data_IF_917006702324
#
_entry.id   IF_917006702324
#
_cell.length_a   1.000
_cell.length_b   1.000
_cell.length_c   1.000
_cell.angle_alpha   90.00
_cell.angle_beta   90.00
_cell.angle_gamma   90.00
#
_symmetry.space_group_name_H-M   'P 1'
#
loop_
_entity.id
_entity.type
_entity.pdbx_description
1 polymer ?
#
# COMPACT_ATOMS: atom_id res chain seq x y z
N UNK A 1 29.82 9.62 9.40
CA UNK A 1 28.88 9.30 11.00
C UNK A 1 28.73 8.07 10.35
N UNK A 2 28.71 6.89 11.16
CA UNK A 2 28.16 5.61 10.66
C UNK A 2 27.11 5.27 10.87
N UNK A 3 26.38 4.46 9.63
CA UNK A 3 25.09 3.78 9.60
C UNK A 3 24.45 2.99 10.72
N UNK A 4 23.61 3.61 11.02
CA UNK A 4 22.57 3.18 12.88
C UNK A 4 22.15 1.62 11.70
N UNK A 5 22.77 0.94 12.77
CA UNK A 5 21.71 -0.95 11.86
C UNK A 5 20.92 -0.80 12.65
N UNK A 6 19.69 -0.71 11.85
CA UNK A 6 18.72 -1.23 11.79
C UNK A 6 18.31 -2.67 12.22
N UNK A 7 17.64 -2.89 13.96
CA UNK A 7 17.70 -4.28 14.66
C UNK A 7 16.87 -5.10 14.84
N UNK A 8 16.11 -4.81 13.45
CA UNK A 8 15.26 -5.39 12.70
C UNK A 8 15.51 -6.35 11.81
N UNK A 9 17.45 -6.30 11.68
CA UNK A 9 18.15 -7.61 10.13
C UNK A 9 18.47 -8.77 10.71
N UNK A 10 18.04 -8.89 11.88
CA UNK A 10 18.04 -10.72 12.62
C UNK A 10 17.13 -11.57 13.38
N UNK A 11 15.77 -10.86 12.95
CA UNK A 11 14.75 -11.82 13.48
C UNK A 11 14.92 -13.11 13.20
N UNK A 12 15.48 -14.21 13.90
CA UNK A 12 15.41 -15.34 13.64
C UNK A 12 14.24 -16.16 14.42
N UNK A 13 13.15 -16.37 13.28
CA UNK A 13 11.79 -17.38 13.23
C UNK A 13 11.99 -18.19 13.88
N UNK A 14 10.83 -17.64 15.52
CA UNK A 14 10.91 -18.68 16.39
C UNK A 14 9.44 -18.68 16.48
N UNK A 15 9.03 -20.14 15.39
CA UNK A 15 7.47 -19.80 15.54
C UNK A 15 7.31 -21.86 16.35
N UNK A 16 6.27 -21.26 17.85
CA UNK A 16 6.28 -22.82 18.55
C UNK A 16 5.48 -23.87 17.91
N UNK A 17 5.16 -23.47 16.37
CA UNK A 17 4.39 -25.21 15.77
C UNK A 17 5.74 -24.97 14.71
N UNK A 18 5.49 -26.66 14.60
CA UNK A 18 6.31 -27.74 14.18
C UNK A 18 6.30 -27.16 12.61
N UNK A 19 6.75 -26.07 12.46
CA UNK A 19 7.41 -25.71 10.92
C UNK A 19 8.79 -26.26 10.14
N UNK A 20 9.02 -26.85 9.38
CA UNK A 20 10.29 -26.90 8.41
C UNK A 20 10.91 -25.39 8.65
N UNK A 21 11.74 -25.25 9.50
CA UNK A 21 12.48 -23.71 9.14
C UNK A 21 13.08 -23.73 7.90
N UNK A 22 12.31 -23.06 7.29
CA UNK A 22 13.16 -22.49 5.88
C UNK A 22 14.41 -21.73 6.04
N UNK A 23 15.10 -22.01 5.99
CA UNK A 23 16.90 -20.75 6.45
C UNK A 23 15.84 -19.48 5.79
N UNK A 24 16.44 -18.75 6.63
CA UNK A 24 16.58 -17.27 6.12
C UNK A 24 16.65 -17.17 4.95
N UNK A 25 15.74 -16.33 4.05
CA UNK A 25 16.11 -16.48 2.40
C UNK A 25 16.44 -14.47 2.52
N UNK A 26 18.07 -14.33 2.28
CA UNK A 26 18.68 -13.43 2.25
C UNK A 26 18.61 -12.59 0.78
N UNK A 27 18.24 -11.97 0.16
CA UNK A 27 18.82 -11.16 -1.19
C UNK A 27 19.29 -10.01 -0.71
N UNK A 28 20.67 -10.16 -1.94
CA UNK A 28 21.26 -8.67 -1.76
C UNK A 28 20.61 -7.65 -2.62
N UNK A 29 20.87 -6.67 -2.83
CA UNK A 29 20.66 -5.69 -3.21
C UNK A 29 20.41 -5.62 -5.04
N UNK A 30 21.21 -6.32 -5.63
CA UNK A 30 21.44 -6.61 -7.21
C UNK A 30 19.88 -7.38 -7.10
N UNK A 31 19.97 -8.44 -6.58
CA UNK A 31 19.23 -9.45 -6.48
C UNK A 31 17.53 -9.09 -6.19
N UNK A 32 17.33 -8.12 -5.00
CA UNK A 32 16.28 -7.11 -5.33
C UNK A 32 15.73 -6.42 -6.37
N UNK A 33 17.28 -5.81 -6.97
CA UNK A 33 16.97 -4.92 -8.26
C UNK A 33 16.16 -6.35 -9.58
N UNK A 34 16.70 -7.22 -9.51
CA UNK A 34 16.54 -7.91 -10.72
C UNK A 34 14.91 -8.30 -10.14
N UNK A 35 14.61 -8.97 -9.44
CA UNK A 35 13.28 -9.34 -8.58
C UNK A 35 12.25 -8.42 -8.89
N UNK A 36 12.48 -6.93 -8.74
CA UNK A 36 11.55 -6.02 -8.39
C UNK A 36 11.07 -5.23 -10.86
N UNK A 37 12.50 -5.79 -11.03
CA UNK A 37 12.13 -5.53 -12.48
C UNK A 37 11.52 -6.76 -13.49
N UNK A 38 11.51 -8.16 -12.84
CA UNK A 38 10.70 -9.14 -13.12
C UNK A 38 9.47 -9.13 -12.53
N UNK A 39 9.18 -8.45 -11.06
CA UNK A 39 7.47 -8.73 -10.83
C UNK A 39 6.96 -7.30 -11.55
N UNK A 40 7.50 -6.06 -12.02
CA UNK A 40 6.82 -4.94 -12.93
C UNK A 40 6.77 -5.51 -14.23
N UNK A 41 7.33 -6.65 -14.37
CA UNK A 41 7.58 -6.77 -15.76
C UNK A 41 8.24 -6.02 -17.05
N UNK A 42 8.97 -5.09 -16.58
CA UNK A 42 10.09 -4.01 -17.21
C UNK A 42 10.80 -4.81 -18.07
N UNK A 43 11.38 -5.97 -17.58
CA UNK A 43 12.60 -6.97 -18.01
C UNK A 43 12.05 -8.29 -17.48
N UNK A 44 12.00 -8.88 -18.91
CA UNK A 44 11.82 -10.33 -18.48
C UNK A 44 12.40 -11.52 -18.91
N UNK A 45 13.78 -11.49 -19.48
CA UNK A 45 14.87 -11.96 -20.43
C UNK A 45 16.18 -11.45 -19.65
N UNK A 46 16.78 -12.40 -19.53
CA UNK A 46 18.26 -12.06 -19.05
C UNK A 46 19.01 -11.20 -19.69
N UNK A 47 19.01 -10.86 -20.96
CA UNK A 47 19.37 -9.77 -21.63
C UNK A 47 18.38 -8.38 -21.63
N UNK A 48 17.19 -8.33 -21.24
CA UNK A 48 16.92 -7.47 -20.97
C UNK A 48 17.08 -6.78 -19.29
N UNK A 49 17.27 -7.67 -18.49
CA UNK A 49 17.48 -7.69 -17.05
C UNK A 49 18.91 -6.71 -17.31
N UNK A 50 20.14 -7.24 -18.19
CA UNK A 50 21.36 -6.24 -18.09
C UNK A 50 21.07 -5.30 -18.83
N UNK A 51 20.49 -5.36 -20.02
CA UNK A 51 20.29 -3.52 -20.38
C UNK A 51 19.76 -2.59 -19.45
N UNK A 52 18.88 -2.93 -18.46
CA UNK A 52 17.98 -2.27 -17.99
C UNK A 52 19.07 -2.05 -16.64
N UNK A 53 19.34 -3.01 -15.47
CA UNK A 53 20.91 -2.75 -14.33
C UNK A 53 22.35 -2.24 -15.10
N UNK A 54 22.56 -2.64 -16.27
CA UNK A 54 23.77 -1.92 -16.17
C UNK A 54 24.66 -3.17 -16.07
N UNK A 55 24.62 -4.03 -15.08
CA UNK A 55 25.45 -5.02 -15.00
C UNK A 55 25.76 -6.18 -16.27
N UNK A 56 26.70 -6.66 -16.21
CA UNK A 56 27.52 -7.29 -16.74
C UNK A 56 26.61 -8.27 -17.62
N UNK A 57 26.31 -9.22 -18.47
CA UNK A 57 25.65 -10.39 -18.67
C UNK A 57 25.52 -11.59 -18.20
N UNK A 58 27.39 -11.73 -17.59
CA UNK A 58 27.21 -12.93 -17.16
C UNK A 58 27.24 -12.81 -15.78
N UNK A 59 26.87 -11.47 -14.77
CA UNK A 59 26.48 -11.30 -13.58
C UNK A 59 24.95 -11.28 -13.43
N UNK A 60 24.38 -11.05 -14.45
CA UNK A 60 22.97 -11.63 -14.19
C UNK A 60 22.47 -12.56 -15.06
N UNK A 61 23.35 -13.41 -15.67
CA UNK A 61 22.96 -14.80 -15.88
C UNK A 61 23.36 -15.98 -14.15
N UNK A 62 24.42 -15.33 -13.31
CA UNK A 62 24.57 -15.75 -12.22
C UNK A 62 23.51 -15.66 -11.26
N UNK A 63 23.24 -14.37 -10.93
CA UNK A 63 21.89 -13.86 -10.55
C UNK A 63 21.04 -14.48 -10.33
N UNK A 64 20.42 -14.69 -11.96
CA UNK A 64 18.99 -15.74 -12.14
C UNK A 64 19.28 -16.55 -12.09
N UNK A 65 20.01 -17.47 -12.35
CA UNK A 65 20.41 -18.55 -12.07
C UNK A 65 20.29 -19.50 -10.84
N UNK A 66 20.76 -18.36 -9.65
CA UNK A 66 21.08 -18.40 -7.98
C UNK A 66 19.20 -18.06 -7.54
N UNK A 67 19.25 -17.16 -8.07
CA UNK A 67 17.67 -16.84 -7.52
C UNK A 67 16.54 -18.10 -7.91
N UNK A 68 16.66 -19.04 -8.98
CA UNK A 68 15.96 -20.00 -9.53
C UNK A 68 16.10 -21.16 -9.07
N UNK A 69 17.94 -21.74 -8.41
CA UNK A 69 17.90 -22.39 -7.63
C UNK A 69 17.50 -22.43 -6.34
N UNK A 70 17.21 -21.19 -5.78
CA UNK A 70 16.58 -20.63 -4.61
C UNK A 70 14.70 -20.69 -4.74
N UNK A 71 14.39 -20.62 -5.79
CA UNK A 71 13.34 -20.82 -6.21
C UNK A 71 12.04 -19.88 -6.02
N UNK A 72 13.31 -18.76 -6.20
CA UNK A 72 11.92 -17.69 -6.37
C UNK A 72 12.00 -16.82 -7.71
N UNK A 73 12.66 -17.69 -8.75
CA UNK A 73 12.35 -16.95 -10.12
C UNK A 73 11.96 -18.83 -10.67
N UNK A 74 11.66 -18.71 -11.72
CA UNK A 74 11.47 -19.37 -12.88
C UNK A 74 11.21 -19.48 -14.07
N UNK A 75 11.64 -19.92 -15.53
CA UNK A 75 11.87 -20.15 -16.45
C UNK A 75 10.75 -20.35 -17.13
N UNK A 76 9.87 -19.65 -17.49
CA UNK A 76 8.52 -19.65 -18.78
C UNK A 76 9.34 -20.07 -20.30
N UNK A 77 8.28 -20.39 -21.16
CA UNK A 77 8.38 -20.49 -22.40
C UNK A 77 8.68 -18.90 -22.99
N UNK A 78 9.23 -19.16 -24.13
CA UNK A 78 9.14 -17.91 -24.64
C UNK A 78 8.27 -17.41 -25.59
N UNK A 79 7.35 -16.02 -25.57
CA UNK A 79 6.86 -15.53 -26.28
C UNK A 79 7.34 -15.40 -28.19
N UNK A 80 6.41 -15.92 -29.09
CA UNK A 80 6.66 -16.18 -30.47
C UNK A 80 6.71 -14.83 -30.48
N UNK A 81 8.44 -14.49 -31.43
CA UNK A 81 8.50 -13.33 -31.76
C UNK A 81 8.58 -13.33 -33.17
N UNK A 82 8.82 -12.27 -33.46
CA UNK A 82 9.28 -12.59 -35.31
C UNK A 82 10.59 -12.05 -36.18
N UNK A 83 11.20 -11.85 -34.58
CA UNK A 83 12.37 -11.72 -34.76
C UNK A 83 13.79 -12.82 -35.18
N UNK A 84 13.81 -13.01 -35.93
CA UNK A 84 15.43 -13.72 -36.37
C UNK A 84 16.13 -14.36 -35.11
N UNK A 85 15.78 -15.66 -34.87
CA UNK A 85 16.67 -16.62 -33.59
C UNK A 85 15.60 -17.26 -33.01
N UNK A 86 16.70 -17.98 -31.74
CA UNK A 86 15.57 -18.88 -30.70
C UNK A 86 14.85 -17.83 -29.93
N UNK A 87 14.07 -17.66 -29.87
CA UNK A 87 13.17 -16.65 -28.61
C UNK A 87 14.06 -17.43 -27.33
N UNK A 88 14.51 -16.29 -26.78
CA UNK A 88 14.66 -16.49 -25.18
C UNK A 88 13.37 -16.64 -23.60
N UNK A 89 13.88 -17.85 -23.01
CA UNK A 89 13.01 -17.76 -22.55
C UNK A 89 12.47 -16.71 -21.32
N UNK A 90 11.48 -16.33 -20.74
CA UNK A 90 11.51 -15.36 -20.46
C UNK A 90 11.30 -15.71 -18.67
N UNK A 91 11.58 -14.88 -17.51
CA UNK A 91 11.39 -14.73 -16.12
C UNK A 91 10.14 -14.78 -15.98
N UNK A 92 10.20 -15.31 -14.74
CA UNK A 92 8.65 -14.82 -13.63
C UNK A 92 9.43 -14.98 -11.80
N UNK A 93 8.19 -14.37 -11.80
CA UNK A 93 8.35 -15.05 -9.96
C UNK A 93 7.43 -16.41 -9.86
N UNK A 94 8.26 -16.64 -8.77
CA UNK A 94 7.22 -18.32 -8.10
C UNK A 94 6.53 -17.82 -7.19
N UNK A 95 5.22 -17.50 -7.97
CA UNK A 95 4.15 -16.66 -6.90
C UNK A 95 3.59 -17.88 -5.51
N UNK A 96 4.14 -18.84 -5.56
CA UNK A 96 3.68 -19.56 -3.98
C UNK A 96 5.19 -20.00 -3.46
N UNK A 97 5.92 -19.16 -3.60
CA UNK A 97 6.89 -18.64 -2.84
C UNK A 97 6.79 -18.54 -1.32
N UNK A 98 6.20 -17.71 -1.20
CA UNK A 98 5.82 -16.97 0.21
C UNK A 98 4.27 -16.56 0.13
N UNK A 99 3.42 -16.28 0.82
CA UNK A 99 2.51 -15.50 1.25
C UNK A 99 2.62 -14.89 2.06
N UNK A 100 1.96 -14.14 1.82
CA UNK A 100 1.91 -12.66 2.87
C UNK A 100 0.11 -12.21 3.51
N UNK A 101 -0.25 -11.98 5.05
CA UNK A 101 -1.47 -11.15 4.96
C UNK A 101 -1.35 -10.12 5.41
N UNK A 102 -2.35 -9.09 5.00
CA UNK A 102 -2.50 -7.69 4.94
C UNK A 102 -3.59 -7.39 5.95
N UNK A 103 -3.76 -7.12 6.96
CA UNK A 103 -4.94 -6.11 7.62
C UNK A 103 -5.10 -4.93 7.52
N UNK A 104 -5.94 -4.21 7.11
CA UNK A 104 -6.69 -2.91 6.81
C UNK A 104 -7.45 -2.73 8.65
N UNK A 105 -7.25 -2.08 9.60
CA UNK A 105 -7.81 -1.04 10.33
C UNK A 105 -7.83 -0.30 10.01
N UNK A 106 -9.52 0.04 9.72
CA UNK A 106 -10.31 1.64 9.63
C UNK A 106 -11.40 1.84 10.83
N UNK A 107 -12.11 2.55 11.19
CA UNK A 107 -12.72 2.79 12.14
C UNK A 107 -13.99 2.37 12.23
N UNK A 108 -14.67 1.33 11.39
CA UNK A 108 -15.54 0.82 11.27
C UNK A 108 -15.51 -0.63 10.37
N UNK A 109 -14.45 -0.89 10.00
CA UNK A 109 -14.22 -1.89 9.20
C UNK A 109 -12.87 -2.89 9.62
N UNK A 110 -12.53 -3.63 9.38
CA UNK A 110 -11.17 -4.23 9.76
C UNK A 110 -11.51 -5.69 8.10
N UNK A 111 -10.77 -5.22 7.09
CA UNK A 111 -10.43 -6.20 6.41
C UNK A 111 -9.07 -6.80 6.06
N UNK A 112 -8.76 -8.09 5.66
CA UNK A 112 -7.90 -8.79 5.63
C UNK A 112 -7.82 -9.10 4.00
N UNK A 113 -6.63 -9.50 3.40
CA UNK A 113 -6.08 -10.13 2.45
C UNK A 113 -4.96 -10.89 2.54
N UNK A 114 -5.16 -12.12 1.79
CA UNK A 114 -3.88 -13.15 1.34
C UNK A 114 -3.82 -12.77 0.07
N UNK A 115 -2.31 -12.10 0.03
CA UNK A 115 -1.55 -12.57 -1.47
C UNK A 115 -0.21 -13.27 -1.80
N UNK A 116 -0.04 -13.86 -2.40
CA UNK A 116 0.90 -14.09 -3.25
C UNK A 116 2.56 -13.49 -3.47
N UNK A 117 3.75 -14.45 -3.41
CA UNK A 117 4.75 -13.67 -3.81
C UNK A 117 4.99 -12.89 -5.40
N UNK A 118 3.90 -13.23 -5.77
CA UNK A 118 4.07 -12.13 -6.94
C UNK A 118 2.51 -11.06 -6.78
N UNK A 119 1.71 -11.24 -5.79
CA UNK A 119 1.46 -9.91 -5.54
C UNK A 119 0.10 -10.28 -5.91
N UNK A 120 -0.41 -11.19 -6.48
CA UNK A 120 -1.96 -11.74 -6.89
C UNK A 120 -2.60 -12.07 -5.52
N UNK A 121 -4.00 -11.50 -5.86
CA UNK A 121 -5.06 -11.64 -4.48
C UNK A 121 -5.44 -13.25 -4.57
N UNK A 122 -5.19 -13.88 -3.13
CA UNK A 122 -5.45 -15.16 -3.16
C UNK A 122 -6.81 -15.89 -2.54
N UNK A 123 -7.08 -14.61 -1.15
CA UNK A 123 -8.16 -14.43 -0.64
C UNK A 123 -8.51 -13.25 0.48
N UNK A 124 -9.76 -13.13 0.50
CA UNK A 124 -9.98 -12.02 1.28
C UNK A 124 -10.90 -12.16 2.67
N UNK A 125 -10.96 -11.47 3.38
CA UNK A 125 -12.38 -11.73 4.91
C UNK A 125 -12.31 -10.17 4.93
N UNK A 126 -13.72 -10.06 5.59
CA UNK A 126 -13.81 -8.76 5.91
C UNK A 126 -14.86 -8.67 7.25
N UNK A 127 -14.78 -7.82 7.93
CA UNK A 127 -15.85 -7.47 9.18
C UNK A 127 -15.96 -6.39 10.02
N UNK A 128 -17.58 -5.89 9.68
CA UNK A 128 -17.93 -4.60 10.34
C UNK A 128 -17.60 -4.88 11.92
N UNK A 129 -17.07 -3.95 12.33
CA UNK A 129 -17.00 -3.55 13.71
C UNK A 129 -16.66 -2.20 13.90
N UNK A 130 -17.33 -1.15 14.59
CA UNK A 130 -17.06 0.09 15.10
C UNK A 130 -17.65 -0.10 17.29
N UNK A 131 -17.04 0.51 18.14
CA UNK A 131 -16.13 0.52 18.16
C UNK A 131 -14.95 -0.65 17.49
N UNK A 132 -13.47 -0.66 17.51
CA UNK A 132 -12.64 -1.78 17.19
C UNK A 132 -11.94 -1.88 18.27
N UNK A 133 -12.27 -2.83 19.76
CA UNK A 133 -11.43 -3.19 20.84
C UNK A 133 -10.19 -4.11 20.68
N UNK A 134 -9.12 -4.10 21.43
CA UNK A 134 -7.99 -5.13 21.13
C UNK A 134 -8.61 -6.50 21.04
N UNK A 135 -9.27 -6.98 22.21
CA UNK A 135 -9.68 -8.34 22.07
C UNK A 135 -10.52 -8.51 21.29
N UNK A 136 -11.41 -7.68 20.48
CA UNK A 136 -11.99 -8.26 18.99
C UNK A 136 -11.43 -8.18 17.91
N UNK A 137 -10.10 -7.01 17.87
CA UNK A 137 -9.63 -7.16 17.05
C UNK A 137 -8.67 -8.69 16.71
N UNK A 138 -7.84 -9.05 17.93
CA UNK A 138 -7.11 -10.02 18.08
C UNK A 138 -8.03 -11.26 18.02
N UNK A 139 -9.12 -11.66 18.30
CA UNK A 139 -9.92 -12.96 18.39
C UNK A 139 -10.37 -12.73 16.81
N UNK A 140 -10.68 -11.88 15.86
CA UNK A 140 -10.67 -11.87 14.80
C UNK A 140 -9.96 -12.68 13.75
N UNK A 141 -8.82 -11.69 13.91
CA UNK A 141 -7.26 -11.74 13.70
C UNK A 141 -6.78 -12.65 13.26
N UNK A 142 -7.09 -13.83 14.36
CA UNK A 142 -6.72 -14.95 14.69
C UNK A 142 -7.62 -16.40 13.56
N UNK A 143 -8.89 -16.09 13.84
CA UNK A 143 -9.89 -17.26 13.35
C UNK A 143 -9.89 -16.52 12.21
N UNK A 144 -9.81 -15.13 11.31
CA UNK A 144 -9.82 -15.36 10.09
C UNK A 144 -8.54 -15.54 8.94
N UNK A 145 -7.26 -15.08 9.69
CA UNK A 145 -5.98 -15.75 9.47
C UNK A 145 -6.46 -17.24 9.09
N UNK A 146 -6.40 -18.42 10.40
CA UNK A 146 -6.61 -19.85 10.54
C UNK A 146 -7.69 -19.95 9.35
N UNK A 147 -9.39 -19.74 9.11
CA UNK A 147 -9.99 -19.74 7.72
C UNK A 147 -9.22 -19.42 6.63
N UNK A 148 -8.48 -18.46 6.02
CA UNK A 148 -7.80 -18.13 5.03
C UNK A 148 -6.82 -19.44 4.25
N UNK A 149 -6.01 -19.49 5.38
CA UNK A 149 -4.94 -20.70 5.79
C UNK A 149 -5.49 -21.84 5.46
N UNK A 150 -6.76 -22.27 5.75
CA UNK A 150 -7.14 -23.56 5.87
C UNK A 150 -7.94 -23.70 4.19
N UNK A 151 -8.25 -22.67 4.00
CA UNK A 151 -8.77 -22.38 2.04
C UNK A 151 -7.89 -22.48 1.30
N UNK A 152 -6.55 -22.03 1.81
CA UNK A 152 -5.62 -22.01 0.87
C UNK A 152 -4.17 -22.72 2.10
N UNK A 153 -3.92 -24.36 1.77
CA UNK A 153 -3.16 -24.83 2.65
C UNK A 153 -1.47 -24.73 2.02
N UNK A 154 -1.46 -24.32 0.51
CA UNK A 154 -0.25 -24.21 0.51
C UNK A 154 0.33 -23.08 1.52
N UNK A 155 -0.37 -22.28 1.22
CA UNK A 155 -0.17 -20.72 2.05
C UNK A 155 0.00 -20.75 3.61
N UNK A 156 -0.36 -21.55 4.40
CA UNK A 156 -0.08 -21.86 5.38
C UNK A 156 1.46 -22.51 6.05
N UNK A 157 1.87 -23.06 4.78
CA UNK A 157 3.39 -23.47 5.35
C UNK A 157 4.45 -22.39 5.04
N UNK A 158 3.67 -21.88 4.06
CA UNK A 158 4.78 -20.92 3.52
C UNK A 158 4.23 -19.03 3.62
N UNK A 159 3.38 -18.79 4.93
CA UNK A 159 3.25 -17.35 5.42
C UNK A 159 4.55 -17.00 5.79
N UNK A 160 5.20 -15.70 5.16
CA UNK A 160 5.99 -15.08 5.57
C UNK A 160 5.75 -13.97 6.53
N UNK A 161 4.40 -13.41 6.96
CA UNK A 161 4.22 -12.62 8.14
C UNK A 161 2.91 -11.93 7.77
N UNK A 162 2.63 -10.96 8.28
CA UNK A 162 1.56 -10.12 8.59
C UNK A 162 1.68 -8.85 8.63
N UNK A 163 1.39 -8.26 7.41
CA UNK A 163 1.36 -6.76 7.53
C UNK A 163 -0.13 -6.15 7.86
N UNK A 164 0.14 -4.64 8.68
CA UNK A 164 -1.17 -4.14 9.58
C UNK A 164 -0.77 -2.46 9.19
N UNK A 165 -1.87 -2.38 8.17
CA UNK A 165 -2.25 -0.69 8.47
C UNK A 165 -3.13 0.00 8.76
N UNK A 166 -2.74 0.55 9.93
CA UNK A 166 -4.27 1.04 10.99
C UNK A 166 -4.22 2.60 10.58
N UNK A 167 -5.18 2.96 10.51
CA UNK A 167 -5.89 4.74 10.66
C UNK A 167 -5.14 5.20 11.71
N UNK A 168 -4.17 6.62 11.13
CA UNK A 168 -3.74 7.38 12.70
C UNK A 168 -2.06 7.72 12.06
N UNK A 169 -1.50 8.53 13.12
CA UNK A 169 -0.55 8.98 12.87
C UNK A 169 0.68 8.77 13.96
N UNK A 170 1.88 8.60 13.18
CA UNK A 170 2.74 7.98 14.55
C UNK A 170 3.16 8.77 15.76
N UNK A 171 3.51 8.10 16.70
CA UNK A 171 3.96 9.33 17.82
C UNK A 171 4.85 8.97 18.47
N UNK A 172 6.15 9.50 18.83
CA UNK A 172 7.03 9.03 19.60
C UNK A 172 8.45 8.32 18.89
N UNK A 173 9.29 7.40 19.64
CA UNK A 173 9.81 6.34 18.80
C UNK A 173 8.47 4.84 19.03
N UNK A 174 9.50 4.00 18.11
CA UNK A 174 8.13 2.94 17.99
C UNK A 174 7.28 2.54 16.94
N UNK A 175 6.11 1.59 16.93
CA UNK A 175 4.95 1.53 15.99
C UNK A 175 3.93 1.83 16.90
N UNK A 176 3.61 2.99 17.37
CA UNK A 176 3.19 3.50 18.33
C UNK A 176 2.34 4.49 17.07
N UNK A 177 1.04 4.05 16.95
CA UNK A 177 -0.34 5.27 16.12
C UNK A 177 -1.17 5.92 17.24
N UNK A 178 -1.83 6.95 16.55
CA UNK A 178 -2.32 8.20 17.65
C UNK A 178 -3.87 8.25 16.74
N UNK A 179 -4.87 6.84 16.62
CA UNK A 179 -6.03 6.43 16.03
C UNK A 179 -7.08 7.80 16.34
N UNK A 180 -8.08 8.11 15.27
CA UNK A 180 -9.47 8.56 15.68
C UNK A 180 -10.18 7.79 16.95
N UNK A 181 -11.27 7.94 17.74
CA UNK A 181 -11.79 8.19 18.91
C UNK A 181 -12.56 6.78 18.66
N UNK A 182 -12.78 6.25 17.21
CA UNK A 182 -13.07 4.93 17.15
C UNK A 182 -12.46 3.94 17.65
N UNK A 183 -10.90 3.94 17.66
CA UNK A 183 -9.93 3.33 17.79
C UNK A 183 -8.98 3.55 18.92
N UNK A 184 -10.02 4.10 19.56
CA UNK A 184 -8.94 4.45 21.02
C UNK A 184 -8.53 3.45 22.17
N UNK A 185 -8.91 2.26 22.01
CA UNK A 185 -8.55 0.84 22.41
C UNK A 185 -7.12 0.69 21.78
N UNK A 186 -6.74 1.20 20.84
CA UNK A 186 -5.92 0.94 19.91
C UNK A 186 -4.81 1.61 20.59
N UNK A 187 -4.62 3.21 20.23
CA UNK A 187 -4.27 4.04 20.97
C UNK A 187 -3.10 3.87 21.81
N UNK A 188 -1.92 4.43 20.93
CA UNK A 188 -0.48 4.99 21.76
C UNK A 188 0.03 3.64 22.45
N UNK A 189 -0.13 2.29 21.60
CA UNK A 189 0.50 1.24 22.27
C UNK A 189 1.16 0.83 21.26
N UNK A 190 2.10 -0.93 21.68
CA UNK A 190 3.17 -1.41 20.58
C UNK A 190 2.06 -2.45 20.09
N UNK A 191 1.50 -1.76 19.06
CA UNK A 191 0.09 -2.89 18.41
C UNK A 191 0.99 -3.82 17.38
N UNK A 192 2.00 -3.73 16.94
CA UNK A 192 2.59 -4.62 15.99
C UNK A 192 3.15 -6.21 17.27
N UNK A 193 3.94 -5.52 18.00
CA UNK A 193 4.43 -6.36 19.57
C UNK A 193 3.38 -7.70 20.26
N UNK A 194 2.25 -6.49 20.35
CA UNK A 194 0.69 -6.85 20.46
C UNK A 194 0.43 -8.35 19.53
N UNK A 195 0.64 -7.65 18.48
CA UNK A 195 -0.24 -8.91 17.12
C UNK A 195 0.75 -9.48 16.90
N UNK A 196 1.94 -9.74 16.97
CA UNK A 196 2.85 -10.65 16.80
C UNK A 196 3.34 -11.98 17.90
N UNK A 197 2.37 -11.15 18.96
CA UNK A 197 2.00 -12.41 20.04
C UNK A 197 1.26 -13.01 20.13
N UNK A 198 -0.08 -12.55 19.84
CA UNK A 198 -1.48 -12.95 20.04
C UNK A 198 -1.58 -14.22 18.08
N UNK A 199 -0.70 -13.71 17.18
CA UNK A 199 -0.63 -14.20 16.43
C UNK A 199 -0.24 -14.68 15.77
N UNK A 200 1.25 -15.45 16.56
CA UNK A 200 2.18 -16.28 16.38
C UNK A 200 3.02 -15.90 15.05
N UNK A 201 3.02 -14.72 14.44
CA UNK A 201 3.81 -14.52 13.14
C UNK A 201 4.49 -13.12 13.43
N UNK A 202 5.64 -12.80 12.82
CA UNK A 202 6.05 -11.31 12.55
C UNK A 202 5.03 -10.24 11.86
N UNK A 203 5.07 -9.41 12.12
CA UNK A 203 3.91 -8.10 12.24
C UNK A 203 5.01 -6.89 11.88
N UNK A 204 4.41 -6.16 10.72
CA UNK A 204 4.52 -5.15 10.06
C UNK A 204 3.74 -4.21 10.22
N UNK A 205 3.70 -2.85 11.07
CA UNK A 205 2.55 -1.85 11.27
C UNK A 205 3.43 -0.58 10.46
N UNK A 206 1.86 -0.32 9.61
CA UNK A 206 2.17 1.15 9.12
C UNK A 206 1.10 2.02 9.46
N UNK A 207 0.97 3.24 8.95
CA UNK A 207 -0.26 4.12 8.51
C UNK A 207 -1.27 3.74 7.76
N UNK A 208 -2.09 3.88 7.48
CA UNK A 208 -3.68 3.38 6.21
C UNK A 208 -2.98 3.70 5.02
N UNK A 209 -2.23 5.45 4.85
CA UNK A 209 -2.58 5.84 3.59
C UNK A 209 -0.86 5.96 2.72
N UNK A 210 0.16 5.05 4.07
CA UNK A 210 1.46 4.74 3.69
C UNK A 210 1.42 3.36 3.04
N UNK A 211 0.53 2.66 3.63
CA UNK A 211 0.29 1.25 3.16
C UNK A 211 -0.70 1.22 2.10
N UNK A 212 -1.67 2.21 1.57
CA UNK A 212 -2.19 2.15 0.64
C UNK A 212 -1.32 2.53 -0.70
N UNK A 213 -0.31 3.60 -0.32
CA UNK A 213 0.57 4.39 -0.90
C UNK A 213 1.59 2.92 -1.41
N UNK A 214 1.63 2.39 -0.91
CA UNK A 214 2.40 1.16 -0.92
C UNK A 214 2.22 -0.13 -1.66
N UNK A 215 0.66 -0.56 -1.49
CA UNK A 215 0.43 -1.25 -2.54
C UNK A 215 0.37 -0.26 -3.81
N UNK A 216 -0.47 0.75 -3.68
CA UNK A 216 -0.61 1.44 -5.35
C UNK A 216 1.11 1.16 -5.98
N UNK A 217 2.23 1.20 -5.28
CA UNK A 217 3.77 1.36 -5.63
C UNK A 217 3.64 -0.15 -6.43
N UNK A 218 3.31 -0.82 -5.98
CA UNK A 218 3.43 -2.09 -5.73
C UNK A 218 2.53 -2.92 -6.79
N UNK A 219 1.17 -2.84 -7.28
CA UNK A 219 -0.25 -3.47 -7.96
C UNK A 219 -0.51 -2.60 -8.65
N UNK A 220 -0.77 -1.03 -8.84
CA UNK A 220 -1.59 -0.15 -9.38
C UNK A 220 -0.25 1.11 -10.13
N UNK A 221 -0.56 2.30 -10.09
CA UNK A 221 0.13 3.17 -11.04
C UNK A 221 1.46 2.78 -10.84
N UNK A 222 2.08 2.48 -9.63
CA UNK A 222 3.63 2.26 -9.15
C UNK A 222 4.28 1.06 -10.37
N UNK A 223 3.54 0.28 -11.52
CA UNK A 223 3.85 -0.51 -12.30
C UNK A 223 4.56 0.71 -13.28
N UNK A 224 4.32 1.49 -13.63
CA UNK A 224 4.40 2.28 -14.58
C UNK A 224 5.27 3.59 -14.33
N UNK A 225 4.85 3.93 -12.70
CA UNK A 225 5.35 5.53 -12.56
C UNK A 225 5.56 5.06 -11.40
N UNK A 226 7.12 5.28 -11.18
CA UNK A 226 7.93 5.90 -9.86
C UNK A 226 8.02 6.90 -8.62
N UNK A 227 7.26 8.25 -9.00
CA UNK A 227 7.34 9.37 -8.48
C UNK A 227 5.64 9.81 -8.65
N UNK A 228 4.90 9.14 -7.06
CA UNK A 228 3.95 9.86 -7.01
C UNK A 228 3.72 10.31 -5.56
N UNK A 229 2.34 10.80 -5.63
CA UNK A 229 1.59 11.27 -3.59
C UNK A 229 -0.03 10.22 -4.02
N UNK A 230 0.15 10.04 -2.95
CA UNK A 230 -1.36 8.95 -3.02
C UNK A 230 -2.12 9.97 -1.68
N UNK A 231 -3.14 10.20 -2.36
CA UNK A 231 -4.05 11.16 -1.40
C UNK A 231 -5.31 9.78 -0.73
N UNK A 232 -5.15 9.51 0.62
CA UNK A 232 -5.88 8.74 1.09
C UNK A 232 -7.30 9.26 1.74
N UNK A 233 -8.39 9.13 1.66
CA UNK A 233 -9.69 9.39 1.88
C UNK A 233 -10.35 8.52 2.46
N UNK A 234 -10.64 8.54 3.77
CA UNK A 234 -11.54 7.73 5.04
C UNK A 234 -11.96 8.75 5.88
N UNK A 235 -12.25 8.21 7.13
CA UNK A 235 -12.51 9.17 8.16
C UNK A 235 -11.80 10.12 8.18
N UNK A 236 -10.42 10.15 8.19
CA UNK A 236 -9.73 10.84 8.00
C UNK A 236 -9.43 11.25 6.63
N UNK A 237 -8.42 12.50 6.72
CA UNK A 237 -7.48 12.62 5.10
C UNK A 237 -6.11 12.60 5.22
N UNK A 238 -5.23 11.95 4.40
CA UNK A 238 -3.89 12.12 4.50
C UNK A 238 -3.09 11.30 3.33
N UNK A 239 -2.29 10.67 3.25
CA UNK A 239 -1.89 9.91 2.36
C UNK A 239 -0.17 9.49 2.56
N UNK A 240 0.29 8.71 1.13
CA UNK A 240 1.84 8.41 1.11
C UNK A 240 2.50 9.40 0.28
N UNK A 241 3.91 9.66 0.07
CA UNK A 241 4.56 9.84 -0.90
C UNK A 241 5.02 8.54 -1.51
N UNK A 242 5.46 8.39 -2.64
CA UNK A 242 6.57 7.37 -3.18
C UNK A 242 7.05 8.11 -3.83
N UNK A 243 8.62 7.79 -3.79
CA UNK A 243 9.56 8.63 -4.98
C UNK A 243 10.89 7.50 -4.78
N UNK A 244 10.83 7.22 -6.19
CA UNK A 244 11.90 6.02 -6.99
C UNK A 244 11.57 5.11 -6.63
N UNK A 245 9.98 4.58 -6.71
CA UNK A 245 9.36 3.82 -5.87
C UNK A 245 9.45 3.19 -4.18
N UNK A 246 10.01 3.74 -3.78
CA UNK A 246 10.35 3.90 -1.97
C UNK A 246 9.05 4.71 -1.77
N UNK A 247 8.53 4.07 -0.98
CA UNK A 247 7.08 4.82 -0.06
C UNK A 247 7.98 6.06 1.19
N UNK A 248 8.32 7.51 0.89
CA UNK A 248 8.91 8.14 1.88
C UNK A 248 8.08 8.25 3.30
N UNK A 249 8.64 7.69 4.29
CA UNK A 249 8.16 7.51 5.74
C UNK A 249 8.41 9.12 6.35
N UNK A 250 9.51 9.73 5.91
CA UNK A 250 9.58 11.00 7.32
C UNK A 250 10.65 10.37 7.89
N UNK A 251 11.14 11.48 8.88
CA UNK A 251 12.21 11.55 10.02
C UNK A 251 11.06 10.49 11.55
N UNK A 252 10.29 11.05 11.16
CA UNK A 252 8.65 10.24 12.18
C UNK A 252 8.15 9.17 11.70
N UNK A 253 7.69 9.22 10.54
CA UNK A 253 6.41 8.45 9.77
C UNK A 253 5.66 8.28 9.19
N UNK A 254 5.58 9.85 9.46
CA UNK A 254 4.69 10.61 9.02
C UNK A 254 4.70 11.70 7.68
N UNK A 255 5.45 11.64 6.85
CA UNK A 255 5.11 12.13 5.54
C UNK A 255 3.95 11.84 5.00
N UNK A 256 3.48 12.67 4.52
CA UNK A 256 2.22 12.40 3.45
C UNK A 256 1.06 12.47 4.42
N UNK A 257 0.67 13.45 5.77
CA UNK A 257 -0.13 13.80 6.95
C UNK A 257 -0.53 15.22 6.55
N UNK A 258 -0.82 15.05 4.86
CA UNK A 258 -1.40 16.03 4.31
C UNK A 258 -2.81 16.71 5.03
N UNK A 259 -3.46 16.51 6.05
CA UNK A 259 -4.48 17.54 6.59
C UNK A 259 -4.01 18.53 7.88
N UNK A 260 -2.72 17.77 7.90
CA UNK A 260 -2.17 18.43 9.63
C UNK A 260 -2.36 20.04 9.44
N UNK A 261 -1.85 20.63 8.42
CA UNK A 261 -1.84 22.36 7.73
C UNK A 261 -3.20 22.80 7.08
N UNK A 262 -4.10 22.05 6.92
CA UNK A 262 -5.46 22.60 6.42
C UNK A 262 -6.47 23.44 7.71
N UNK A 263 -6.90 22.95 8.61
CA UNK A 263 -7.20 23.85 9.49
C UNK A 263 -6.58 25.42 9.65
N UNK A 264 -4.92 25.26 10.02
CA UNK A 264 -4.63 26.40 9.84
C UNK A 264 -4.66 27.55 8.86
N UNK A 265 -5.04 27.05 8.03
CA UNK A 265 -5.37 28.01 6.63
C UNK A 265 -7.43 28.35 6.58
N UNK A 266 -8.00 27.66 7.69
CA UNK A 266 -9.33 27.75 7.59
C UNK A 266 -9.69 27.01 6.47
N UNK A 267 -9.45 25.86 6.11
CA UNK A 267 -9.68 24.93 5.26
C UNK A 267 -10.32 23.61 5.97
N UNK A 268 -11.36 23.23 5.26
CA UNK A 268 -11.76 21.94 5.66
C UNK A 268 -10.83 20.63 5.75
N UNK A 269 -10.43 19.86 6.14
CA UNK A 269 -10.38 18.32 5.42
C UNK A 269 -11.16 17.38 4.80
N UNK A 270 -10.72 17.47 4.12
CA UNK A 270 -11.92 16.37 2.61
C UNK A 270 -12.16 15.12 3.02
N UNK A 271 -12.47 14.71 4.07
CA UNK A 271 -13.20 13.30 4.35
C UNK A 271 -14.44 12.52 4.47
N UNK A 272 -14.26 11.26 3.96
CA UNK A 272 -15.82 10.45 4.04
C UNK A 272 -16.83 10.92 4.72
N UNK A 273 -16.24 11.33 6.33
CA UNK A 273 -17.07 11.25 7.42
C UNK A 273 -17.70 12.78 7.33
N UNK A 274 -16.86 13.68 6.72
CA UNK A 274 -17.70 14.93 6.39
C UNK A 274 -18.55 15.05 5.43
N UNK A 275 -18.68 13.82 4.38
CA UNK A 275 -19.52 13.72 3.61
C UNK A 275 -20.66 12.60 4.19
N UNK A 276 -20.30 12.03 4.86
CA UNK A 276 -21.85 10.89 5.83
C UNK A 276 -22.72 12.28 6.28
N UNK A 277 -21.73 13.14 7.01
CA UNK A 277 -22.63 14.13 8.09
C UNK A 277 -23.12 15.10 7.48
N UNK A 278 -23.24 15.58 6.08
CA UNK A 278 -23.83 15.80 4.74
C UNK A 278 -24.75 15.70 4.45
N UNK A 279 -24.45 13.99 4.31
CA UNK A 279 -25.77 12.99 3.95
C UNK A 279 -27.24 13.06 5.11
N UNK A 280 -26.49 13.21 6.43
CA UNK A 280 -27.56 13.08 7.18
C UNK A 280 -28.42 14.33 7.54
N UNK A 281 -27.57 15.90 7.23
CA UNK A 281 -28.38 16.78 7.14
C UNK A 281 -29.31 16.70 5.97
N UNK A 282 -29.38 16.55 4.86
CA UNK A 282 -30.04 15.87 3.93
C UNK A 282 -31.44 14.64 3.99
N UNK A 283 -31.24 14.05 5.48
CA UNK A 283 -32.14 13.21 5.86
C UNK A 283 -31.63 11.82 5.72
N UNK A 284 -30.17 11.38 5.18
CA UNK A 284 -29.98 10.35 5.07
C UNK A 284 -28.95 9.82 6.05
N UNK A 285 -29.61 9.57 7.03
CA UNK A 285 -28.56 9.03 8.20
C UNK A 285 -27.99 7.53 8.23
N UNK A 286 -26.61 7.31 8.09
CA UNK A 286 -25.90 6.29 8.30
C UNK A 286 -25.06 5.89 9.23
N UNK A 287 -25.07 5.49 10.10
CA UNK A 287 -24.37 4.73 11.22
C UNK A 287 -22.33 4.75 10.85
N UNK A 288 -22.57 4.20 9.73
CA UNK A 288 -20.62 4.17 9.26
C UNK A 288 -20.79 4.93 8.03
N UNK A 289 -19.37 4.97 8.29
CA UNK A 289 -19.00 5.69 6.35
C UNK A 289 -18.98 4.11 5.57
N UNK A 290 -18.66 2.90 5.92
CA UNK A 290 -19.33 1.46 5.19
C UNK A 290 -20.63 1.58 4.63
N UNK A 291 -21.74 1.61 5.69
CA UNK A 291 -23.19 1.90 5.13
C UNK A 291 -23.66 2.92 4.39
N UNK A 292 -23.10 4.35 4.52
CA UNK A 292 -22.66 5.00 3.61
C UNK A 292 -22.57 4.65 2.05
N UNK A 293 -21.08 4.23 2.16
CA UNK A 293 -21.07 3.86 0.96
C UNK A 293 -21.53 2.76 -0.04
N UNK A 294 -21.84 1.86 0.68
CA UNK A 294 -22.73 1.13 0.30
C UNK A 294 -24.42 1.30 -0.40
N UNK A 295 -24.76 2.53 -0.30
CA UNK A 295 -26.15 2.95 -0.40
C UNK A 295 -25.49 4.29 -1.27
N UNK A 296 -24.39 4.99 -1.32
CA UNK A 296 -23.98 6.13 -2.38
C UNK A 296 -24.67 5.92 -3.84
N UNK A 297 -25.14 7.48 -3.84
CA UNK A 297 -26.09 7.88 -4.96
C UNK A 297 -24.99 8.84 -5.17
N UNK A 298 -23.94 8.88 -6.27
CA UNK A 298 -23.09 9.93 -6.76
C UNK A 298 -23.73 11.20 -7.28
N UNK A 299 -25.33 11.45 -7.07
CA UNK A 299 -26.42 11.88 -7.85
C UNK A 299 -26.93 12.95 -6.58
N UNK A 300 -26.54 12.07 -5.29
CA UNK A 300 -27.41 13.51 -4.09
C UNK A 300 -26.81 14.21 -3.74
N UNK A 301 -27.65 15.47 -3.49
CA UNK A 301 -27.12 16.61 -3.82
C UNK A 301 -25.94 17.10 -2.76
N UNK A 302 -25.97 16.33 -1.91
CA UNK A 302 -24.80 16.34 -0.77
C UNK A 302 -23.42 16.21 -1.20
N UNK A 303 -23.84 15.32 -2.11
CA UNK A 303 -22.33 14.49 -2.87
C UNK A 303 -21.47 16.02 -3.46
N UNK A 304 -22.59 16.81 -4.76
CA UNK A 304 -22.00 17.91 -5.19
C UNK A 304 -21.51 19.02 -4.35
N UNK A 305 -22.41 19.37 -3.03
CA UNK A 305 -21.88 19.93 -1.93
C UNK A 305 -20.36 19.97 -1.29
N UNK A 306 -20.71 18.51 -0.97
CA UNK A 306 -18.90 18.06 -0.38
C UNK A 306 -18.18 18.11 -1.62
N UNK A 307 -18.21 17.79 -2.48
CA UNK A 307 -16.97 17.98 -3.61
C UNK A 307 -16.69 19.52 -3.57
N UNK A 308 -17.65 20.65 -4.14
CA UNK A 308 -17.31 21.93 -3.74
C UNK A 308 -16.60 22.32 -2.14
N UNK A 309 -16.78 21.64 -1.09
CA UNK A 309 -16.25 21.61 0.04
C UNK A 309 -15.01 21.50 -0.33
N UNK A 310 -14.44 20.09 -0.92
CA UNK A 310 -13.00 19.61 -1.00
C UNK A 310 -12.24 20.29 -1.36
N UNK A 311 -12.70 20.88 -2.60
CA UNK A 311 -11.81 21.50 -3.95
C UNK A 311 -10.56 22.90 -3.28
N UNK A 312 -11.07 23.48 -2.17
CA UNK A 312 -10.01 24.24 -1.72
C UNK A 312 -8.98 23.37 -1.08
N UNK A 313 -9.11 22.82 -0.28
CA UNK A 313 -7.95 21.73 0.05
C UNK A 313 -7.52 21.65 -0.76
N UNK A 314 -8.47 20.58 -1.31
CA UNK A 314 -7.76 19.57 -2.42
C UNK A 314 -6.45 20.61 -3.32
N UNK A 315 -7.17 21.52 -3.83
CA UNK A 315 -6.38 22.89 -5.08
C UNK A 315 -4.88 23.11 -4.05
N UNK A 316 -4.87 23.28 -2.83
CA UNK A 316 -3.68 23.96 -2.02
C UNK A 316 -2.59 22.95 -2.14
N UNK A 317 -3.39 21.34 -1.76
CA UNK A 317 -2.41 20.21 -1.17
C UNK A 317 -1.83 19.33 -2.14
N UNK A 318 -2.70 19.67 -3.91
CA UNK A 318 -2.30 19.49 -4.76
C UNK A 318 -1.06 20.35 -5.67
N UNK A 319 -1.21 21.44 -5.46
CA UNK A 319 -0.33 22.27 -5.92
C UNK A 319 0.71 22.08 -4.65
N UNK A 320 0.71 22.11 -3.71
CA UNK A 320 1.73 21.99 -2.50
C UNK A 320 2.74 20.90 -2.90
N UNK A 321 2.06 19.59 -3.43
CA UNK A 321 2.83 18.44 -3.65
C UNK A 321 3.49 18.74 -4.93
N UNK A 322 2.77 18.87 -6.15
CA UNK A 322 3.55 19.36 -7.42
C UNK A 322 4.98 20.44 -6.86
N UNK A 323 4.83 21.62 -6.12
CA UNK A 323 5.32 22.45 -6.04
C UNK A 323 6.78 22.15 -4.93
N UNK A 324 6.60 21.09 -4.03
CA UNK A 324 7.62 20.73 -3.31
C UNK A 324 8.30 19.24 -3.94
N UNK A 325 7.45 18.03 -4.31
CA UNK A 325 8.03 17.23 -5.04
C UNK A 325 7.97 17.21 -6.34
N UNK A 326 7.82 17.68 -7.27
CA UNK A 326 7.39 17.61 -8.47
C UNK A 326 7.41 16.01 -9.47
N UNK A 327 6.02 15.84 -8.57
CA UNK A 327 6.00 14.19 -8.84
C UNK A 327 5.12 14.02 -10.03
N UNK A 328 5.15 12.41 -11.15
CA UNK A 328 4.65 12.64 -12.48
C UNK A 328 3.11 12.53 -12.16
N UNK A 329 2.89 12.01 -10.95
CA UNK A 329 0.87 11.63 -10.65
C UNK A 329 0.38 11.73 -9.26
N UNK A 330 -0.42 12.21 -8.66
CA UNK A 330 -1.25 12.46 -7.86
C UNK A 330 -2.44 11.34 -7.92
N UNK A 331 -2.59 10.54 -7.14
CA UNK A 331 -3.77 9.28 -6.68
C UNK A 331 -4.49 9.61 -5.42
N UNK A 332 -5.52 9.37 -6.27
CA UNK A 332 -6.90 9.86 -5.13
C UNK A 332 -7.55 8.37 -4.89
N UNK A 333 -7.50 7.70 -3.23
CA UNK A 333 -7.98 7.19 -3.31
C UNK A 333 -8.37 6.10 -1.86
N UNK A 334 -7.78 5.46 -1.09
CA UNK A 334 -8.29 4.78 0.07
C UNK A 334 -9.53 4.17 -0.04
N UNK A 335 -10.60 4.67 0.68
CA UNK A 335 -11.93 4.16 0.81
C UNK A 335 -12.55 5.00 -0.55
N UNK A 336 -12.36 5.91 -1.29
CA UNK A 336 -12.68 7.14 -2.21
C UNK A 336 -13.20 6.28 -3.23
N UNK A 337 -14.82 6.32 -3.96
CA UNK A 337 -15.51 5.66 -4.96
C UNK A 337 -15.05 5.90 -6.06
N UNK A 338 -14.56 5.06 -6.94
CA UNK A 338 -13.90 5.60 -8.41
C UNK A 338 -14.75 7.04 -9.28
N UNK A 339 -15.93 6.54 -8.75
CA UNK A 339 -17.12 7.82 -9.37
C UNK A 339 -16.73 9.08 -8.88
N UNK A 340 -16.15 9.45 -7.28
CA UNK A 340 -16.45 10.93 -6.53
C UNK A 340 -14.91 10.85 -7.07
N UNK A 341 -13.57 9.91 -7.21
CA UNK A 341 -12.41 10.33 -7.27
C UNK A 341 -12.44 10.74 -9.05
N UNK A 342 -13.43 10.41 -9.83
CA UNK A 342 -13.42 11.02 -11.26
C UNK A 342 -14.18 12.49 -11.69
N UNK A 343 -15.30 12.59 -10.35
CA UNK A 343 -15.33 13.64 -10.19
C UNK A 343 -15.16 14.87 -9.86
N UNK A 344 -14.01 14.71 -8.28
CA UNK A 344 -12.93 15.08 -8.39
C UNK A 344 -11.72 15.83 -8.72
N UNK A 345 -11.14 14.93 -9.88
CA UNK A 345 -10.39 14.92 -10.76
C UNK A 345 -11.19 16.32 -12.24
N UNK A 346 -12.23 15.68 -12.70
CA UNK A 346 -12.77 16.82 -13.48
C UNK A 346 -12.57 18.38 -13.18
N UNK A 347 -12.67 18.66 -11.48
CA UNK A 347 -12.61 20.05 -11.13
C UNK A 347 -11.12 20.43 -10.28
N UNK A 348 -10.40 19.55 -10.55
CA UNK A 348 -9.14 20.17 -9.24
C UNK A 348 -8.46 20.35 -10.68
N UNK A 349 -7.64 21.50 -10.06
CA UNK A 349 -6.66 22.41 -10.71
C UNK A 349 -5.62 22.89 -9.77
N UNK A 350 -4.59 22.50 -10.34
CA UNK A 350 -3.35 22.58 -9.95
C UNK A 350 -2.73 24.17 -10.23
N UNK A 351 -2.20 25.33 -9.38
CA UNK A 351 -1.88 26.21 -9.35
C UNK A 351 -0.58 26.51 -10.05
N UNK A 352 -0.88 26.32 -11.31
CA UNK A 352 0.69 26.95 -11.85
C UNK A 352 0.61 28.17 -12.87
N UNK A 353 1.16 29.14 -11.90
CA UNK A 353 1.38 30.20 -12.35
C UNK A 353 2.61 30.24 -13.87
N UNK A 354 2.44 30.70 -15.13
CA UNK A 354 2.91 30.84 -16.47
C UNK A 354 4.20 31.42 -15.98
N UNK A 355 5.44 31.43 -16.60
CA UNK A 355 6.75 32.08 -16.64
C UNK A 355 6.50 32.13 -18.23
N UNK A 356 7.01 33.80 -18.77
CA UNK A 356 7.15 34.24 -20.74
C UNK A 356 6.26 33.21 -21.02
N UNK A 357 4.92 32.93 -20.62
CA UNK A 357 3.87 31.85 -21.41
C UNK A 357 3.94 30.60 -21.78
N UNK A 358 4.91 30.07 -20.09
CA UNK A 358 5.81 28.98 -20.86
C UNK A 358 5.10 28.31 -19.45
N UNK A 359 4.04 27.29 -19.17
CA UNK A 359 4.24 26.69 -17.78
C UNK A 359 4.93 25.17 -16.76
N UNK A 360 4.76 24.87 -16.10
CA UNK A 360 5.76 24.12 -15.78
C UNK A 360 5.09 22.89 -15.96
N UNK A 361 5.91 22.14 -16.43
CA UNK A 361 5.15 20.14 -16.45
C UNK A 361 4.33 20.27 -14.94
N UNK A 362 3.37 19.31 -14.74
CA UNK A 362 2.02 19.43 -13.72
C UNK A 362 1.99 17.79 -13.56
N UNK A 363 1.59 17.31 -12.69
CA UNK A 363 1.25 15.98 -11.86
C UNK A 363 -0.30 15.69 -12.67
N UNK A 364 -0.14 14.74 -13.07
CA UNK A 364 -1.65 13.68 -13.49
C UNK A 364 -2.17 13.41 -12.52
N UNK A 365 -3.63 13.82 -12.43
CA UNK A 365 -4.69 13.68 -11.11
C UNK A 365 -4.92 12.49 -11.55
N UNK A 366 -5.35 11.21 -11.14
CA UNK A 366 -5.85 9.77 -11.35
C UNK A 366 -6.38 9.50 -10.11
N UNK A 367 -7.28 8.68 -10.87
CA UNK A 367 -8.12 7.85 -9.53
C UNK A 367 -7.08 6.19 -9.07
N UNK A 368 -6.66 5.94 -8.06
CA UNK A 368 -6.12 4.90 -7.86
C UNK A 368 -6.35 3.39 -8.88
N UNK A 369 -5.41 2.81 -9.32
CA UNK A 369 -5.69 1.57 -10.00
C UNK A 369 -5.81 0.10 -9.28
N UNK A 370 -5.75 0.17 -8.07
CA UNK A 370 -6.20 -0.92 -7.39
C UNK A 370 -7.74 -1.19 -6.88
N UNK A 371 -7.99 -2.58 -7.12
CA UNK A 371 -9.23 -3.24 -6.96
C UNK A 371 -9.21 -3.91 -5.87
N UNK A 372 -9.67 -2.98 -4.88
CA UNK A 372 -9.89 -3.62 -3.49
C UNK A 372 -9.41 -2.50 -2.50
N UNK A 373 -9.26 -3.25 -1.04
CA UNK A 373 -8.99 -2.51 -0.24
C UNK A 373 -7.48 -2.21 -0.41
N UNK A 374 -6.67 -0.88 -1.04
CA UNK A 374 -5.79 -0.68 -1.10
C UNK A 374 -4.79 -0.85 0.40
N UNK A 375 -5.18 -0.47 1.22
CA UNK A 375 -4.02 -0.13 2.70
C UNK A 375 -3.90 -1.97 3.12
N UNK A 376 -5.25 -3.00 2.97
CA UNK A 376 -4.92 -4.57 3.29
C UNK A 376 -3.96 -5.35 2.01
N UNK A 377 -4.02 -4.46 0.32
CA UNK A 377 -3.19 -4.91 -0.18
C UNK A 377 -1.54 -4.06 0.04
N UNK A 378 -1.50 -3.35 0.49
CA UNK A 378 -0.20 -2.52 0.90
C UNK A 378 0.20 -3.63 2.07
N UNK A 379 -0.50 -3.56 3.14
CA UNK A 379 -0.13 -4.08 4.18
C UNK A 379 0.41 -5.36 3.80
N UNK A 380 0.06 -6.21 3.47
CA UNK A 380 0.41 -7.47 2.79
C UNK A 380 1.39 -7.38 2.07
N UNK A 381 2.01 -6.51 1.49
CA UNK A 381 3.37 -6.11 0.60
C UNK A 381 4.28 -5.60 1.41
N UNK A 382 4.10 -5.14 2.85
CA UNK A 382 5.15 -4.56 3.56
C UNK A 382 6.36 -5.55 3.89
N UNK A 383 6.11 -6.72 4.51
CA UNK A 383 6.92 -7.77 4.25
C UNK A 383 7.78 -7.98 3.25
N UNK A 384 7.23 -8.29 1.96
CA UNK A 384 7.79 -8.41 0.81
C UNK A 384 8.47 -7.10 0.39
N UNK A 385 7.89 -5.81 0.88
CA UNK A 385 8.99 -4.86 -0.06
C UNK A 385 10.25 -4.81 0.97
N UNK A 386 9.90 -4.69 2.27
CA UNK A 386 11.36 -4.59 3.07
C UNK A 386 12.20 -6.37 2.98
N UNK A 387 11.94 -7.11 2.23
CA UNK A 387 12.83 -8.17 2.28
C UNK A 387 13.41 -8.71 0.63
N UNK A 388 12.44 -8.77 -0.38
CA UNK A 388 12.93 -8.90 -1.89
C UNK A 388 12.31 -8.00 -2.37
N UNK A 389 12.11 -6.89 -2.30
CA UNK A 389 11.54 -5.71 -3.47
C UNK A 389 12.00 -4.19 -2.99
N UNK A 390 11.66 -3.18 -4.16
CA UNK A 390 12.15 -1.62 -3.92
C UNK A 390 11.11 -1.12 -3.45
#
# INVERSE_FOLDING_TARGET
>A
MPHQNNPHSSLRFHSKFSREVREPVTVTANERQLLDLVRRKVAVTRADLARVTGLAAQSVMRLVDDLAARGLLVFTDALPSKARGKPSPQIALVADFAFCIGASIATDEINLVLIDFAGNLIGQSTKRMAPITRLELCSYLRIAIDQLLDLHPMARNRLFGVGVGMTGFFVGQGARLNPPEPLDDLALIDLDLLLEKELGYPVWLDNDGNAAAIGESLLGVGMHCQNFAYLFFSHGFGGGIVYQGQCMRGAHGNAGEFAGFLPGQGLERPTLEMLRLMCHEDGQSFATIHDMLEQLNPAWPCVDRWIDRCLPALTLVTSAIVGILDTERIVLGGRLPKVLAERLIARLVIDNIPRRGVQRPQALIVASEISGDATAIGAASLPLKQHFFF
#
